data_IF_491682268106
#
_entry.id   IF_491682268106
#
_cell.length_a   1.000
_cell.length_b   1.000
_cell.length_c   1.000
_cell.angle_alpha   90.00
_cell.angle_beta   90.00
_cell.angle_gamma   90.00
#
_symmetry.space_group_name_H-M   'P 1'
#
loop_
_entity.id
_entity.type
_entity.pdbx_description
1 polymer ?
#
# COMPACT_ATOMS: atom_id res chain seq x y z
N UNK A 1 -2.10 21.98 -25.24
CA UNK A 1 -2.26 22.58 -24.56
C UNK A 1 -1.97 21.78 -22.68
N UNK A 2 -0.79 22.01 -22.50
CA UNK A 2 -0.44 21.36 -21.35
C UNK A 2 -1.13 21.74 -20.08
N UNK A 3 -2.28 21.06 -19.71
CA UNK A 3 -2.84 20.76 -18.01
C UNK A 3 -2.03 20.86 -17.56
N UNK A 4 -2.26 21.98 -16.59
CA UNK A 4 -1.45 21.69 -15.34
C UNK A 4 -2.00 20.87 -13.98
N UNK A 5 -1.31 20.83 -13.16
CA UNK A 5 -1.33 19.61 -11.94
C UNK A 5 -2.86 19.97 -11.39
N UNK A 6 -3.42 21.16 -11.38
CA UNK A 6 -4.36 21.87 -10.64
C UNK A 6 -5.60 21.90 -11.22
N UNK A 7 -5.45 21.66 -12.92
CA UNK A 7 -6.52 21.44 -14.07
C UNK A 7 -6.79 19.87 -13.87
N UNK A 8 -5.33 18.68 -13.55
CA UNK A 8 -5.84 17.64 -13.35
C UNK A 8 -6.36 17.12 -12.19
N UNK A 9 -5.93 17.71 -10.81
CA UNK A 9 -6.72 17.83 -9.97
C UNK A 9 -8.73 18.09 -10.06
N UNK A 10 -9.22 19.60 -10.62
CA UNK A 10 -10.08 19.45 -10.77
C UNK A 10 -10.66 18.49 -11.75
N UNK A 11 -10.54 18.16 -12.67
CA UNK A 11 -10.65 16.60 -13.78
C UNK A 11 -11.27 15.16 -12.89
N UNK A 12 -10.04 15.72 -11.73
CA UNK A 12 -10.28 14.15 -11.04
C UNK A 12 -11.45 14.44 -9.98
N UNK A 13 -11.55 15.17 -9.40
CA UNK A 13 -12.81 15.74 -8.63
C UNK A 13 -14.06 15.32 -9.53
N UNK A 14 -14.20 15.89 -10.08
CA UNK A 14 -15.11 15.97 -11.39
C UNK A 14 -15.77 14.42 -11.54
N UNK A 15 -14.60 13.47 -12.21
CA UNK A 15 -14.57 11.73 -12.22
C UNK A 15 -15.42 11.54 -10.65
N UNK A 16 -14.59 11.82 -9.81
CA UNK A 16 -14.85 11.70 -8.51
C UNK A 16 -16.88 11.42 -8.12
N UNK A 17 -16.90 12.93 -9.09
CA UNK A 17 -18.62 13.02 -7.84
C UNK A 17 -19.58 12.53 -9.16
N UNK A 18 -18.85 12.04 -10.24
CA UNK A 18 -19.83 11.27 -11.81
C UNK A 18 -20.01 10.00 -11.14
N UNK A 19 -19.28 9.46 -9.99
CA UNK A 19 -18.92 8.01 -9.48
C UNK A 19 -18.04 7.30 -10.98
N UNK A 20 -17.26 8.16 -11.80
CA UNK A 20 -15.97 7.17 -12.13
C UNK A 20 -15.20 7.03 -11.44
N UNK A 21 -14.66 6.27 -11.12
CA UNK A 21 -13.83 6.07 -10.03
C UNK A 21 -12.54 5.02 -11.11
N UNK A 22 -12.77 4.91 -11.88
CA UNK A 22 -11.63 4.44 -12.93
C UNK A 22 -10.83 5.43 -13.51
N UNK A 23 -11.34 6.59 -14.09
CA UNK A 23 -11.17 7.85 -14.72
C UNK A 23 -10.47 8.68 -13.43
N UNK A 24 -11.17 8.73 -12.54
CA UNK A 24 -10.51 9.75 -11.28
C UNK A 24 -8.94 9.02 -10.81
N UNK A 25 -8.94 7.40 -10.74
CA UNK A 25 -7.89 6.82 -10.55
C UNK A 25 -6.74 7.20 -11.78
N UNK A 26 -7.12 7.03 -12.94
CA UNK A 26 -6.16 7.35 -14.20
C UNK A 26 -5.52 8.74 -14.21
N UNK A 27 -6.46 9.79 -13.07
CA UNK A 27 -5.67 10.93 -13.40
C UNK A 27 -4.46 11.31 -11.95
N UNK A 28 -5.36 10.75 -11.25
CA UNK A 28 -4.27 10.59 -9.93
C UNK A 28 -3.06 9.82 -9.80
N UNK A 29 -2.69 8.95 -10.75
CA UNK A 29 -1.83 8.21 -11.02
C UNK A 29 -0.89 9.25 -11.85
N UNK A 30 -1.73 9.82 -13.19
CA UNK A 30 -0.53 10.80 -13.82
C UNK A 30 -0.32 11.98 -13.42
N UNK A 31 -1.01 13.01 -11.97
CA UNK A 31 -0.65 13.57 -11.21
C UNK A 31 0.36 12.82 -10.20
N UNK A 32 0.61 11.71 -9.76
CA UNK A 32 1.93 11.43 -8.85
C UNK A 32 2.96 11.15 -10.11
N UNK A 33 3.11 10.92 -11.55
CA UNK A 33 4.14 10.85 -12.20
C UNK A 33 4.75 12.48 -12.63
N UNK A 34 3.86 13.00 -12.86
CA UNK A 34 4.26 14.72 -12.66
C UNK A 34 4.79 15.15 -11.18
N UNK A 35 4.67 15.05 -10.06
CA UNK A 35 5.00 14.97 -9.21
C UNK A 35 6.18 14.28 -8.71
N UNK A 36 6.55 13.41 -9.89
CA UNK A 36 7.63 12.57 -9.41
C UNK A 36 8.40 12.74 -10.38
N UNK A 37 8.36 14.18 -10.98
CA UNK A 37 9.52 14.29 -12.36
C UNK A 37 9.40 14.12 -13.69
N UNK A 38 8.60 13.24 -13.96
CA UNK A 38 7.94 12.95 -15.43
C UNK A 38 7.30 14.25 -16.06
N UNK A 39 7.59 14.27 -17.60
CA UNK A 39 7.27 15.33 -17.83
C UNK A 39 5.53 15.37 -18.23
N UNK A 40 4.42 15.82 -18.70
CA UNK A 40 3.43 15.84 -18.84
C UNK A 40 2.73 14.77 -19.60
N UNK A 41 3.54 15.13 -20.98
CA UNK A 41 3.60 13.69 -22.50
C UNK A 41 3.93 12.50 -21.80
N UNK A 42 4.86 12.22 -21.25
CA UNK A 42 5.84 10.86 -20.99
C UNK A 42 4.28 10.24 -19.72
N UNK A 43 4.24 11.28 -19.00
CA UNK A 43 2.90 10.91 -17.58
C UNK A 43 1.39 10.47 -18.37
N UNK A 44 1.60 11.23 -19.75
CA UNK A 44 0.07 10.96 -20.28
C UNK A 44 0.08 9.73 -21.21
N UNK A 45 1.14 9.13 -21.97
CA UNK A 45 1.97 7.81 -22.00
C UNK A 45 2.20 6.53 -21.21
N UNK A 46 2.66 6.84 -19.94
CA UNK A 46 2.66 5.90 -18.91
C UNK A 46 1.73 5.18 -18.72
N UNK A 47 2.02 4.03 -19.31
CA UNK A 47 1.07 2.97 -18.44
C UNK A 47 1.51 2.13 -16.71
N UNK A 48 0.29 2.43 -15.75
CA UNK A 48 0.58 2.35 -14.77
C UNK A 48 -0.44 1.05 -14.25
N UNK A 49 -0.77 0.47 -15.27
CA UNK A 49 -1.44 -1.15 -14.75
C UNK A 49 0.03 -2.15 -14.22
N UNK A 50 -0.87 -2.57 -13.21
CA UNK A 50 -0.32 -3.37 -12.49
C UNK A 50 0.99 -2.70 -11.06
N UNK A 51 0.70 -1.61 -11.21
CA UNK A 51 1.50 -1.15 -10.15
C UNK A 51 0.51 -0.93 -8.87
N UNK A 52 1.17 -1.88 -7.84
CA UNK A 52 0.51 -1.63 -6.68
C UNK A 52 0.83 -0.90 -5.38
N UNK A 53 0.58 -0.05 -4.25
CA UNK A 53 1.27 0.78 -3.33
C UNK A 53 2.16 -0.52 -3.16
N UNK A 54 3.09 -0.35 -2.65
CA UNK A 54 4.29 -1.14 -1.42
C UNK A 54 3.61 -0.83 -0.03
N UNK A 55 3.65 -2.30 0.55
CA UNK A 55 3.04 -2.21 1.95
C UNK A 55 3.88 -2.12 2.50
N UNK A 56 4.13 -1.59 3.80
CA UNK A 56 5.07 -2.07 4.79
C UNK A 56 5.29 -3.13 5.18
N UNK A 57 6.26 -3.84 5.11
CA UNK A 57 6.70 -5.30 5.70
C UNK A 57 6.46 -6.41 4.17
N UNK A 58 6.07 -5.88 3.07
CA UNK A 58 5.65 -6.66 2.16
C UNK A 58 7.09 -6.45 1.11
N UNK A 59 7.69 -5.35 1.25
CA UNK A 59 8.93 -5.19 0.46
C UNK A 59 10.36 -6.14 1.01
N UNK A 60 9.83 -7.47 1.98
CA UNK A 60 11.11 -8.20 2.04
C UNK A 60 12.54 -7.67 3.21
N UNK A 61 12.71 -6.43 2.99
CA UNK A 61 13.88 -5.80 4.17
C UNK A 61 13.09 -6.45 5.44
N UNK A 62 14.05 -7.24 5.98
CA UNK A 62 13.93 -7.98 7.43
C UNK A 62 13.26 -8.85 7.34
N UNK A 63 12.21 -9.64 6.92
CA UNK A 63 11.50 -11.03 6.34
C UNK A 63 12.51 -11.97 6.56
N UNK A 64 13.52 -12.02 5.97
CA UNK A 64 15.20 -13.00 6.20
C UNK A 64 15.26 -13.44 7.55
N UNK A 65 13.95 -13.39 8.25
CA UNK A 65 14.58 -14.43 9.55
C UNK A 65 13.82 -15.60 9.50
N UNK A 66 14.98 -16.64 9.53
CA UNK A 66 15.13 -17.79 9.33
C UNK A 66 14.32 -18.44 10.43
N UNK A 67 13.59 -18.77 10.42
CA UNK A 67 12.26 -19.45 11.79
C UNK A 67 12.46 -21.23 11.60
N UNK A 68 13.68 -21.48 12.82
CA UNK A 68 13.51 -22.93 13.08
C UNK A 68 12.41 -23.71 12.75
N UNK A 69 12.36 -24.55 11.88
CA UNK A 69 11.51 -25.77 11.66
C UNK A 69 11.45 -26.75 13.02
N UNK A 70 10.58 -26.86 13.65
CA UNK A 70 10.89 -27.84 14.55
C UNK A 70 10.76 -29.46 13.99
N UNK A 71 11.35 -29.94 14.52
CA UNK A 71 11.22 -31.69 13.84
C UNK A 71 9.52 -32.09 14.35
N UNK A 72 9.33 -32.80 13.33
CA UNK A 72 7.80 -33.23 13.53
C UNK A 72 6.92 -33.91 14.71
N UNK A 73 8.44 -34.58 15.55
CA UNK A 73 7.71 -35.26 16.49
C UNK A 73 8.25 -34.24 18.04
N UNK A 74 8.33 -33.01 17.54
CA UNK A 74 9.29 -32.08 18.78
C UNK A 74 7.07 -31.10 19.42
N UNK A 75 7.55 -31.87 20.21
CA UNK A 75 5.60 -31.17 21.19
C UNK A 75 6.69 -29.58 22.39
N UNK A 76 6.23 -28.44 22.19
CA UNK A 76 6.64 -27.67 23.06
C UNK A 76 6.14 -28.03 24.40
N UNK A 77 6.90 -27.18 25.19
CA UNK A 77 6.71 -27.60 26.74
C UNK A 77 5.65 -26.96 27.28
N UNK A 78 4.87 -27.40 28.31
CA UNK A 78 3.87 -26.70 28.34
C UNK A 78 3.75 -25.01 28.78
N UNK A 79 3.31 -24.02 28.63
CA UNK A 79 2.85 -22.80 28.98
C UNK A 79 3.59 -22.51 30.37
N UNK A 80 4.39 -21.89 31.04
CA UNK A 80 4.74 -21.26 32.53
C UNK A 80 3.58 -20.57 32.94
N UNK A 81 3.29 -21.54 34.20
CA UNK A 81 2.00 -20.66 35.12
C UNK A 81 2.95 -18.76 35.28
N UNK A 82 1.78 -18.29 34.93
CA UNK A 82 2.00 -16.97 34.96
C UNK A 82 2.52 -16.28 36.40
N UNK A 83 2.55 -17.08 37.62
CA UNK A 83 2.60 -16.68 38.84
C UNK A 83 1.59 -15.14 39.15
N UNK A 84 0.69 -14.91 38.40
CA UNK A 84 0.27 -13.74 38.64
C UNK A 84 -1.08 -13.89 39.22
N UNK A 85 -1.72 -13.30 40.52
CA UNK A 85 -3.19 -13.57 41.00
C UNK A 85 -3.97 -12.78 39.99
N UNK A 86 -4.81 -13.67 39.49
CA UNK A 86 -6.21 -13.29 38.67
C UNK A 86 -6.87 -12.55 39.21
N UNK A 87 -6.38 -11.06 38.71
CA UNK A 87 -7.26 -9.77 39.16
C UNK A 87 -8.43 -9.46 37.86
N UNK A 88 -9.41 -9.98 37.73
CA UNK A 88 -10.20 -9.43 36.91
C UNK A 88 -10.89 -7.72 36.74
N UNK A 89 -10.09 -7.10 36.02
CA UNK A 89 -10.41 -5.80 35.84
C UNK A 89 -12.03 -5.55 35.58
N UNK A 90 -12.48 -4.98 36.77
CA UNK A 90 -13.71 -4.46 37.10
C UNK A 90 -13.90 -3.13 36.25
#
# INVERSE_FOLDING_TARGET
MNKTVEDLQRAMEAAARALDFEEARRIRDRINLIRGGANAAEAAQADTSGLDRQRSGAMGLGTSRQRPVPPPEWKPPPKPDLMTSRRKRK
#
